data_IF_847215724862
#
_entry.id   IF_847215724862
#
_cell.length_a   1.000
_cell.length_b   1.000
_cell.length_c   1.000
_cell.angle_alpha   90.00
_cell.angle_beta   90.00
_cell.angle_gamma   90.00
#
_symmetry.space_group_name_H-M   'P 1'
#
loop_
_entity.id
_entity.type
_entity.pdbx_description
1 polymer ?
#
# COMPACT_ATOMS: atom_id res chain seq x y z
N UNK A 1 -0.18 4.10 -21.23
CA UNK A 1 -0.46 3.09 -21.37
C UNK A 1 -0.97 3.13 -20.16
N UNK A 2 -1.26 1.90 -19.91
CA UNK A 2 -2.16 1.28 -18.59
C UNK A 2 -1.49 0.47 -17.91
N UNK A 3 -1.49 0.71 -16.69
CA UNK A 3 -0.62 -0.37 -15.46
C UNK A 3 -1.81 -0.53 -14.19
N UNK A 4 -1.35 -1.77 -13.66
CA UNK A 4 -2.50 -2.47 -12.79
C UNK A 4 -1.27 -1.94 -11.25
N UNK A 5 -1.88 -1.52 -10.18
CA UNK A 5 -0.92 -1.15 -8.83
C UNK A 5 -2.35 -1.71 -7.94
N UNK A 6 -1.07 -1.96 -7.01
CA UNK A 6 -2.08 -2.49 -5.65
C UNK A 6 -0.99 -2.05 -4.83
N UNK A 7 -1.79 -1.63 -3.20
CA UNK A 7 -0.75 -1.78 -1.90
C UNK A 7 -2.09 -2.93 -1.50
N UNK A 8 -0.66 -3.58 -0.49
CA UNK A 8 -1.52 -4.51 0.73
C UNK A 8 -0.75 -4.36 1.96
N UNK A 9 -1.12 -4.15 3.46
CA UNK A 9 -0.32 -4.48 3.93
C UNK A 9 -0.85 -6.12 4.50
N UNK A 10 0.88 -6.80 4.76
CA UNK A 10 0.65 -8.26 4.95
C UNK A 10 0.88 -8.95 5.92
N UNK A 11 0.77 -8.13 7.08
CA UNK A 11 0.96 -8.32 8.73
C UNK A 11 1.93 -9.05 9.06
N UNK A 12 3.63 -8.81 8.26
CA UNK A 12 4.45 -9.65 8.28
C UNK A 12 4.58 -11.16 8.07
N UNK A 13 3.27 -11.40 7.01
CA UNK A 13 3.13 -12.89 6.61
C UNK A 13 2.67 -13.78 7.01
N UNK A 14 2.43 -13.36 9.15
CA UNK A 14 1.52 -14.55 9.85
C UNK A 14 0.17 -14.25 10.45
N UNK A 15 -0.13 -14.97 10.93
CA UNK A 15 -1.55 -14.85 11.99
C UNK A 15 -1.35 -14.21 13.26
N UNK A 16 -2.35 -12.85 13.39
CA UNK A 16 -2.22 -11.89 14.42
C UNK A 16 -1.61 -12.91 15.82
N UNK A 17 -1.97 -13.12 16.81
CA UNK A 17 -2.22 -13.16 17.89
C UNK A 17 -1.16 -14.62 18.00
N UNK A 18 -1.06 -15.70 16.90
CA UNK A 18 -0.31 -16.75 17.11
C UNK A 18 0.87 -17.05 16.42
N UNK A 19 0.94 -15.88 15.32
CA UNK A 19 2.25 -15.67 14.90
C UNK A 19 2.83 -16.80 13.95
N UNK A 20 1.93 -17.39 13.45
CA UNK A 20 1.88 -19.00 12.56
C UNK A 20 2.06 -18.37 10.89
N UNK A 21 3.24 -18.99 10.40
CA UNK A 21 3.28 -18.19 8.64
C UNK A 21 1.95 -18.63 7.90
N UNK A 22 1.63 -17.51 7.30
CA UNK A 22 0.44 -17.47 6.11
C UNK A 22 0.99 -16.95 4.52
N UNK A 23 2.83 -16.99 4.82
CA UNK A 23 3.24 -16.17 4.08
C UNK A 23 3.38 -16.75 2.28
N UNK A 24 3.15 -18.94 2.27
CA UNK A 24 2.51 -18.95 0.99
C UNK A 24 0.88 -18.64 0.72
N UNK A 25 0.49 -17.97 1.54
CA UNK A 25 -1.49 -17.47 1.01
C UNK A 25 -0.94 -16.14 0.60
N UNK A 26 -0.15 -15.51 1.65
CA UNK A 26 0.17 -13.85 1.14
C UNK A 26 0.33 -13.94 -0.39
N UNK A 27 1.92 -14.84 -0.63
CA UNK A 27 2.11 -15.34 -2.22
C UNK A 27 1.36 -15.50 -3.59
N UNK A 28 0.04 -16.11 -3.03
CA UNK A 28 -1.04 -16.99 -3.87
C UNK A 28 -1.59 -15.44 -3.51
N UNK A 29 -2.28 -14.51 -2.87
CA UNK A 29 -2.66 -13.74 -2.85
C UNK A 29 -2.02 -12.63 -4.09
N UNK A 30 -0.70 -12.33 -4.13
CA UNK A 30 0.01 -11.36 -4.89
C UNK A 30 0.02 -11.99 -6.20
N UNK A 31 -0.05 -13.48 -6.37
CA UNK A 31 -0.41 -13.67 -7.59
C UNK A 31 -1.64 -13.27 -8.49
N UNK A 32 -2.99 -13.40 -7.36
CA UNK A 32 -4.04 -13.54 -7.61
C UNK A 32 -4.54 -12.30 -7.80
N UNK A 33 -3.34 -11.06 -7.30
CA UNK A 33 -3.91 -9.26 -7.18
C UNK A 33 -3.30 -9.45 -8.64
N UNK A 34 -2.28 -9.50 -9.57
CA UNK A 34 -1.68 -9.29 -10.45
C UNK A 34 -1.41 -8.03 -11.07
N UNK A 35 -0.70 -7.11 -10.08
CA UNK A 35 -0.44 -5.80 -10.31
C UNK A 35 0.98 -6.00 -10.91
N UNK A 36 0.99 -5.06 -12.21
CA UNK A 36 2.32 -4.67 -12.30
C UNK A 36 3.17 -3.94 -11.73
N UNK A 37 2.60 -3.20 -10.22
CA UNK A 37 3.78 -2.78 -9.10
C UNK A 37 2.87 -2.94 -8.06
N UNK A 38 3.25 -3.36 -6.72
CA UNK A 38 3.04 -3.91 -5.87
C UNK A 38 3.69 -2.94 -4.85
N UNK A 39 2.98 -2.02 -3.55
CA UNK A 39 3.34 -1.34 -2.19
C UNK A 39 3.21 -2.53 -1.14
N UNK A 40 3.90 -2.94 -1.02
CA UNK A 40 3.79 -4.00 0.67
C UNK A 40 4.29 -3.52 1.87
N UNK A 41 3.36 -3.22 2.67
CA UNK A 41 3.47 -2.96 4.57
C UNK A 41 3.88 -4.53 5.15
N UNK A 42 4.71 -3.79 6.20
CA UNK A 42 4.90 -4.98 7.34
C UNK A 42 5.93 -5.84 6.97
N UNK A 43 6.30 -5.63 5.39
CA UNK A 43 7.63 -7.07 4.91
C UNK A 43 8.42 -7.31 6.19
N UNK A 44 7.98 -8.39 6.63
CA UNK A 44 9.45 -8.78 7.46
C UNK A 44 10.72 -9.77 6.57
N UNK A 45 11.36 -9.32 6.21
CA UNK A 45 12.44 -10.10 5.28
C UNK A 45 13.13 -10.68 5.89
N UNK A 46 13.60 -10.38 6.66
CA UNK A 46 14.53 -11.22 8.03
C UNK A 46 13.63 -11.93 9.10
N UNK A 47 13.37 -12.83 9.44
CA UNK A 47 12.83 -13.37 11.05
C UNK A 47 13.67 -14.76 11.79
N UNK A 48 14.50 -15.05 11.92
CA UNK A 48 15.60 -15.98 12.52
C UNK A 48 14.59 -17.41 13.18
N UNK A 49 13.73 -16.64 14.06
CA UNK A 49 12.55 -17.42 14.58
C UNK A 49 11.75 -18.21 13.42
N UNK A 50 11.27 -17.39 12.59
CA UNK A 50 10.35 -17.80 11.86
C UNK A 50 10.75 -18.93 10.65
N UNK A 51 12.08 -18.66 10.30
CA UNK A 51 13.14 -19.40 9.69
C UNK A 51 13.41 -20.98 10.05
N UNK A 52 13.18 -20.95 11.27
CA UNK A 52 12.98 -22.75 11.91
C UNK A 52 11.44 -22.96 11.90
N UNK A 53 10.26 -22.32 11.34
CA UNK A 53 9.47 -23.19 10.98
C UNK A 53 9.48 -23.91 9.60
N UNK A 54 8.97 -25.06 9.56
CA UNK A 54 8.92 -26.00 8.14
C UNK A 54 8.19 -25.03 7.33
N UNK A 55 7.06 -24.51 7.66
CA UNK A 55 6.49 -23.68 6.62
C UNK A 55 6.94 -22.26 6.36
N UNK A 56 7.64 -21.70 6.59
CA UNK A 56 8.01 -20.64 6.38
C UNK A 56 9.51 -21.00 5.38
N UNK A 57 9.20 -20.02 4.17
CA UNK A 57 10.44 -20.47 2.99
C UNK A 57 11.92 -20.13 3.75
N UNK A 58 12.96 -20.42 3.44
CA UNK A 58 14.50 -20.26 3.69
C UNK A 58 15.01 -18.99 2.89
N UNK A 59 14.84 -18.69 1.75
CA UNK A 59 15.12 -17.19 1.73
C UNK A 59 14.33 -16.48 2.10
N UNK A 60 14.94 -15.27 2.14
CA UNK A 60 14.43 -13.66 2.53
C UNK A 60 12.96 -13.56 1.98
N UNK A 61 11.93 -13.13 2.93
CA UNK A 61 10.56 -12.87 2.65
C UNK A 61 10.05 -12.04 1.59
N UNK A 62 10.97 -11.16 1.03
CA UNK A 62 10.71 -10.12 -0.34
C UNK A 62 11.62 -11.25 -1.41
N UNK A 63 11.86 -12.01 -1.36
CA UNK A 63 12.75 -12.69 -2.25
C UNK A 63 11.21 -13.93 -2.22
N UNK A 64 10.98 -14.33 -1.61
CA UNK A 64 9.73 -15.51 -1.70
C UNK A 64 8.69 -14.61 -2.37
N UNK A 65 8.59 -13.74 -1.75
CA UNK A 65 6.89 -12.70 -2.42
C UNK A 65 7.54 -12.49 -3.64
N UNK A 66 8.74 -11.93 -3.85
CA UNK A 66 9.19 -11.92 -5.43
C UNK A 66 8.96 -12.79 -6.57
N UNK A 67 8.97 -14.22 -6.41
CA UNK A 67 8.75 -15.21 -6.86
C UNK A 67 7.04 -15.28 -7.65
N UNK A 68 6.32 -14.82 -7.31
CA UNK A 68 4.93 -14.43 -7.36
C UNK A 68 5.16 -13.31 -9.28
N UNK A 69 5.99 -13.21 -9.62
CA UNK A 69 6.33 -12.92 -10.96
C UNK A 69 6.78 -11.24 -11.35
N UNK A 70 7.75 -11.17 -9.68
CA UNK A 70 8.01 -9.43 -9.93
C UNK A 70 9.87 -9.56 -10.16
N UNK A 71 10.27 -9.14 -11.42
CA UNK A 71 12.10 -9.19 -11.43
C UNK A 71 12.76 -8.01 -10.76
N UNK A 72 11.73 -7.00 -10.38
CA UNK A 72 12.51 -5.93 -9.68
C UNK A 72 11.68 -5.44 -8.57
N UNK A 73 12.48 -5.22 -7.11
CA UNK A 73 12.18 -5.20 -6.08
C UNK A 73 12.93 -3.73 -5.34
N UNK A 74 12.20 -3.33 -4.32
CA UNK A 74 12.81 -2.08 -3.71
C UNK A 74 12.74 -2.31 -2.22
N UNK A 75 13.48 -2.33 -1.21
CA UNK A 75 12.68 -2.57 0.36
C UNK A 75 13.44 -1.48 1.18
N UNK A 76 12.42 -1.06 2.15
CA UNK A 76 13.17 0.03 3.35
C UNK A 76 13.17 -0.66 4.33
N UNK A 77 14.10 -0.65 5.05
CA UNK A 77 14.03 -1.77 6.77
C UNK A 77 13.06 -0.10 7.72
N UNK A 78 12.47 -0.57 8.28
CA UNK A 78 11.87 0.06 9.34
C UNK A 78 12.02 -0.14 10.43
N UNK A 79 11.64 -1.16 11.23
CA UNK A 79 11.99 -1.70 12.86
C UNK A 79 12.95 -3.10 12.37
N UNK A 80 13.99 -2.77 13.32
CA UNK A 80 15.03 -3.72 13.60
C UNK A 80 14.34 -4.31 15.30
N UNK A 81 14.82 -5.68 15.06
CA UNK A 81 14.11 -6.56 16.24
C UNK A 81 15.59 -7.44 16.85
N UNK A 82 15.49 -8.05 17.77
CA UNK A 82 16.51 -8.78 17.84
C UNK A 82 16.68 -10.22 17.36
N UNK A 83 15.61 -10.66 16.52
CA UNK A 83 15.07 -11.86 15.84
C UNK A 83 15.26 -11.24 14.16
N UNK A 84 15.37 -10.31 13.76
CA UNK A 84 15.01 -9.49 12.67
C UNK A 84 14.67 -8.01 12.25
N UNK A 85 14.37 -7.88 11.20
CA UNK A 85 13.86 -6.38 10.70
C UNK A 85 12.65 -6.52 9.86
N UNK A 86 11.72 -5.69 10.04
CA UNK A 86 10.40 -5.62 8.58
C UNK A 86 10.66 -4.17 8.27
N UNK A 87 10.10 -4.32 6.90
CA UNK A 87 9.69 -2.75 6.82
C UNK A 87 8.36 -2.33 5.63
N UNK A 88 8.99 -1.53 4.45
CA UNK A 88 8.11 -1.54 3.48
C UNK A 88 8.68 -2.03 2.01
N UNK A 89 7.92 -2.89 1.19
CA UNK A 89 8.47 -2.78 -0.18
C UNK A 89 7.92 -2.66 -1.24
N UNK A 90 8.69 -2.52 -1.97
CA UNK A 90 7.85 -2.41 -3.84
C UNK A 90 8.32 -3.43 -4.46
N UNK A 91 7.30 -3.97 -5.08
CA UNK A 91 7.62 -4.70 -6.05
C UNK A 91 7.32 -4.48 -7.49
N UNK A 92 7.65 -4.86 -8.49
CA UNK A 92 7.78 -4.29 -10.13
C UNK A 92 8.10 -5.33 -10.99
N UNK A 93 7.09 -5.26 -12.09
CA UNK A 93 7.50 -6.02 -12.96
C UNK A 93 7.72 -5.02 -14.37
N UNK A 94 8.37 -3.83 -13.94
CA UNK A 94 8.77 -2.74 -14.77
C UNK A 94 10.30 -2.22 -13.58
N UNK A 95 11.34 -2.15 -14.88
CA UNK A 95 13.05 -1.23 -14.03
C UNK A 95 12.20 -0.99 -13.13
N UNK A 96 12.88 -0.96 -11.87
CA UNK A 96 13.45 0.22 -10.44
C UNK A 96 14.43 0.71 -10.74
N UNK A 97 14.80 2.15 -10.99
CA UNK A 97 15.74 2.34 -10.71
C UNK A 97 16.61 2.50 -9.43
N UNK A 98 16.88 3.70 -8.95
CA UNK A 98 17.35 4.33 -7.81
C UNK A 98 16.27 4.13 -6.77
N UNK A 99 16.58 3.70 -4.92
CA UNK A 99 15.82 3.73 -4.27
C UNK A 99 16.24 4.11 -3.39
N UNK A 100 15.68 4.81 -2.16
CA UNK A 100 15.76 5.67 -1.07
C UNK A 100 15.16 5.48 0.29
N UNK A 101 15.11 4.69 1.33
CA UNK A 101 14.20 4.45 2.27
C UNK A 101 14.49 5.63 3.37
N UNK A 102 13.53 6.94 3.54
CA UNK A 102 13.45 8.01 4.42
C UNK A 102 13.09 7.14 6.25
N UNK A 103 13.68 7.75 7.02
CA UNK A 103 13.19 7.29 8.62
C UNK A 103 11.89 8.49 8.93
N UNK A 104 10.75 8.20 8.74
CA UNK A 104 9.69 8.81 9.51
C UNK A 104 9.15 8.69 10.50
N UNK A 105 10.15 7.86 11.62
CA UNK A 105 9.40 7.74 13.08
C UNK A 105 9.35 9.16 13.66
N UNK A 106 8.35 9.24 14.50
CA UNK A 106 8.35 10.14 15.69
C UNK A 106 8.59 9.76 16.62
N UNK A 107 8.80 8.69 17.41
CA UNK A 107 9.69 8.40 18.23
C UNK A 107 9.55 6.93 18.33
N UNK A 108 10.38 6.60 19.59
CA UNK A 108 11.01 5.58 19.62
C UNK A 108 9.97 4.27 19.77
N UNK A 109 9.01 4.11 20.07
CA UNK A 109 8.45 3.29 19.77
C UNK A 109 7.76 2.35 18.84
N UNK A 110 7.81 3.44 17.84
CA UNK A 110 7.21 3.25 16.57
C UNK A 110 8.02 3.58 15.75
N UNK A 111 8.50 2.60 14.96
CA UNK A 111 9.41 3.02 13.76
C UNK A 111 8.51 2.58 12.23
N UNK A 112 8.38 3.70 11.29
CA UNK A 112 8.22 4.03 10.53
C UNK A 112 9.22 4.45 9.30
N UNK A 113 8.61 4.13 8.07
CA UNK A 113 9.88 4.79 7.02
C UNK A 113 9.01 4.76 5.65
N UNK A 114 9.21 5.60 4.88
CA UNK A 114 9.13 6.27 3.70
C UNK A 114 9.83 5.31 2.60
N UNK A 115 9.51 4.57 1.99
CA UNK A 115 10.88 3.89 0.64
C UNK A 115 9.63 4.47 -0.71
N UNK A 116 11.00 5.75 -1.33
CA UNK A 116 10.82 6.16 -2.76
C UNK A 116 11.79 5.30 -3.83
N UNK A 117 11.04 5.08 -4.59
CA UNK A 117 11.50 4.43 -5.88
C UNK A 117 11.40 5.06 -7.27
N UNK A 118 12.33 4.94 -8.73
CA UNK A 118 12.03 5.71 -9.61
C UNK A 118 11.35 4.17 -10.56
N UNK A 119 10.48 4.08 -10.87
CA UNK A 119 10.19 3.17 -11.97
C UNK A 119 10.57 3.69 -13.14
N UNK A 120 10.40 2.69 -14.39
CA UNK A 120 10.12 3.21 -15.76
C UNK A 120 9.29 1.93 -16.61
N UNK A 121 8.15 2.46 -16.28
CA UNK A 121 7.01 1.36 -16.91
C UNK A 121 7.31 1.06 -18.08
N UNK A 122 7.38 1.62 -18.70
CA UNK A 122 7.27 2.28 -20.99
C UNK A 122 8.84 1.52 -21.31
N UNK A 123 9.39 0.79 -21.98
CA UNK A 123 10.53 0.83 -22.83
C UNK A 123 10.38 1.42 -24.18
N UNK A 124 9.27 2.28 -24.18
CA UNK A 124 9.35 3.46 -25.55
C UNK A 124 9.42 4.51 -25.05
N UNK A 125 9.02 4.65 -23.61
CA UNK A 125 8.54 5.80 -23.35
C UNK A 125 9.75 6.08 -21.77
N UNK A 126 10.40 7.52 -21.86
CA UNK A 126 11.32 7.36 -20.90
C UNK A 126 10.58 8.24 -19.63
N UNK A 127 9.57 8.10 -19.44
CA UNK A 127 9.05 8.99 -18.44
C UNK A 127 8.98 7.83 -16.99
N UNK A 128 9.63 8.63 -15.92
CA UNK A 128 9.85 8.39 -14.91
C UNK A 128 9.15 8.35 -14.27
N UNK A 129 8.51 7.32 -13.05
CA UNK A 129 7.22 7.44 -12.65
C UNK A 129 7.94 6.88 -10.79
N UNK A 130 8.17 8.42 -10.60
CA UNK A 130 7.85 7.76 -8.70
C UNK A 130 7.01 7.51 -8.22
N UNK A 131 7.35 6.32 -7.34
CA UNK A 131 6.95 5.68 -5.87
C UNK A 131 6.78 5.76 -4.84
N UNK A 132 6.27 5.86 -3.96
CA UNK A 132 6.15 5.97 -2.99
C UNK A 132 5.27 4.92 -2.02
N UNK A 133 6.31 4.16 -1.34
CA UNK A 133 5.37 3.31 -0.33
C UNK A 133 5.37 3.72 1.05
N UNK A 134 4.51 3.78 1.68
CA UNK A 134 4.54 4.48 3.18
C UNK A 134 3.53 3.40 4.06
N UNK A 135 4.01 3.63 5.79
CA UNK A 135 2.96 2.80 6.86
C UNK A 135 3.19 3.85 7.48
N UNK A 136 2.00 4.59 7.79
CA UNK A 136 2.27 5.95 8.73
C UNK A 136 1.66 5.62 10.48
N UNK A 137 2.25 6.00 11.53
CA UNK A 137 2.19 5.85 12.81
C UNK A 137 0.49 5.69 13.16
N UNK A 138 0.29 5.09 13.96
CA UNK A 138 -1.41 5.01 14.93
C UNK A 138 -1.26 6.25 15.46
N UNK A 139 -0.67 6.93 15.69
CA UNK A 139 -0.84 8.23 16.69
C UNK A 139 -1.29 9.57 16.06
N UNK A 140 -2.39 10.28 15.66
CA UNK A 140 -2.69 10.98 15.13
C UNK A 140 -1.49 12.52 15.16
N UNK A 141 -0.66 12.67 15.90
CA UNK A 141 0.37 13.66 15.94
C UNK A 141 0.98 13.39 15.10
N UNK A 142 1.67 11.96 15.28
CA UNK A 142 2.77 11.72 14.33
C UNK A 142 2.43 11.36 12.97
N UNK A 143 0.84 11.00 12.98
CA UNK A 143 1.01 11.02 11.37
C UNK A 143 1.04 12.29 10.59
N UNK A 144 0.23 13.43 11.65
CA UNK A 144 0.47 14.73 10.31
C UNK A 144 1.87 15.09 10.40
N UNK A 145 2.81 14.54 11.52
CA UNK A 145 4.23 15.07 11.02
C UNK A 145 5.14 14.45 10.12
N UNK A 146 4.59 13.22 9.97
CA UNK A 146 5.12 11.95 8.51
C UNK A 146 4.38 12.18 7.39
N UNK A 147 3.17 12.59 7.15
CA UNK A 147 2.59 13.69 6.25
C UNK A 147 3.04 14.95 5.76
N UNK A 148 3.47 15.66 6.81
CA UNK A 148 4.81 16.92 6.58
C UNK A 148 5.63 16.83 5.69
N UNK A 149 6.33 15.90 6.75
CA UNK A 149 7.72 15.03 5.98
C UNK A 149 7.12 14.95 4.21
N UNK A 150 6.27 13.70 3.90
CA UNK A 150 6.22 13.82 2.66
C UNK A 150 5.84 14.31 1.98
N UNK A 151 5.07 15.10 1.66
CA UNK A 151 4.76 16.52 1.44
C UNK A 151 5.92 17.35 1.05
N UNK A 152 6.75 17.84 1.89
CA UNK A 152 7.89 18.47 1.99
C UNK A 152 8.69 17.70 1.15
N UNK A 153 9.02 16.29 0.96
CA UNK A 153 9.88 15.42 0.20
C UNK A 153 9.24 15.65 -1.20
N UNK A 154 8.06 15.18 -1.31
CA UNK A 154 7.29 15.59 -2.76
C UNK A 154 7.83 16.78 -3.33
N UNK A 155 7.85 18.07 -2.69
CA UNK A 155 7.77 19.26 -3.39
C UNK A 155 9.11 19.50 -3.44
N UNK A 156 9.99 18.87 -2.49
CA UNK A 156 11.58 19.82 -2.85
C UNK A 156 12.32 18.83 -3.84
N UNK A 157 12.18 17.03 -3.90
CA UNK A 157 12.79 16.07 -4.73
C UNK A 157 12.11 15.79 -5.92
N UNK A 158 11.05 15.83 -6.02
CA UNK A 158 10.02 15.44 -7.11
C UNK A 158 9.55 16.18 -8.31
N UNK A 159 10.33 16.52 -9.76
CA UNK A 159 9.51 17.75 -10.22
C UNK A 159 8.03 17.54 -10.50
N UNK A 160 7.25 19.19 -10.39
CA UNK A 160 6.17 18.99 -10.26
C UNK A 160 5.03 18.53 -11.49
N UNK A 161 5.81 18.50 -12.24
CA UNK A 161 4.89 17.05 -13.49
C UNK A 161 5.31 15.96 -13.73
N UNK A 162 5.83 15.29 -12.64
CA UNK A 162 6.56 14.02 -12.74
C UNK A 162 5.28 13.45 -12.44
N UNK A 163 4.94 12.35 -12.69
CA UNK A 163 4.07 11.29 -12.96
C UNK A 163 4.31 10.50 -11.14
N UNK A 164 3.41 10.53 -10.03
CA UNK A 164 4.11 10.02 -9.20
C UNK A 164 2.88 9.17 -8.35
N UNK A 165 3.07 7.84 -8.03
CA UNK A 165 1.96 7.37 -7.05
C UNK A 165 2.41 6.62 -5.71
N UNK A 166 1.58 6.87 -4.55
CA UNK A 166 1.83 7.11 -3.78
C UNK A 166 0.92 6.02 -2.73
N UNK A 167 1.88 5.19 -2.00
CA UNK A 167 0.20 4.31 -1.64
C UNK A 167 1.03 3.53 -0.58
N UNK A 168 0.19 2.78 0.31
CA UNK A 168 0.33 2.14 1.45
C UNK A 168 -0.68 2.35 2.44
N UNK A 169 -0.49 2.36 3.78
CA UNK A 169 -1.28 2.05 5.04
C UNK A 169 -0.88 3.68 5.48
N UNK A 170 -1.67 4.22 5.36
CA UNK A 170 -1.66 5.28 6.45
C UNK A 170 -2.16 5.55 7.64
N UNK A 171 -3.07 4.78 7.88
CA UNK A 171 -3.63 4.73 9.25
C UNK A 171 -4.56 5.77 9.77
N UNK A 172 -4.69 6.13 8.64
CA UNK A 172 -5.91 7.50 8.46
C UNK A 172 -7.63 7.42 8.43
N UNK A 173 -8.11 6.85 9.89
CA UNK A 173 -9.45 6.78 9.63
C UNK A 173 -10.29 8.01 9.30
N UNK A 174 -9.20 9.59 10.32
CA UNK A 174 -10.26 10.71 10.34
C UNK A 174 -9.95 11.84 8.95
N UNK A 175 -9.11 10.92 7.81
CA UNK A 175 -9.03 11.74 6.69
C UNK A 175 -8.40 13.05 6.70
N UNK A 176 -7.39 12.84 7.44
CA UNK A 176 -7.09 14.28 7.93
C UNK A 176 -5.11 14.38 6.82
N UNK A 177 -4.93 13.39 7.12
CA UNK A 177 -3.83 13.08 6.07
C UNK A 177 -4.26 12.75 4.55
N UNK A 178 -5.13 12.58 4.12
CA UNK A 178 -5.96 12.68 2.98
C UNK A 178 -6.05 14.15 2.74
N UNK A 179 -7.00 14.66 3.42
CA UNK A 179 -6.87 16.39 3.09
C UNK A 179 -5.51 16.69 2.97
N UNK A 180 -4.50 16.69 4.01
CA UNK A 180 -3.00 17.52 3.31
C UNK A 180 -2.49 16.89 2.17
N UNK A 181 -2.70 15.98 1.69
CA UNK A 181 -1.88 15.20 0.44
C UNK A 181 -2.79 16.16 -1.01
N UNK A 182 -3.44 16.36 -0.44
CA UNK A 182 -4.64 16.18 -2.08
C UNK A 182 -4.34 17.59 -2.18
N UNK A 183 -5.00 18.82 -0.80
CA UNK A 183 -4.62 19.92 -1.38
C UNK A 183 -3.66 20.97 -1.43
N UNK A 184 -2.39 20.00 -1.17
CA UNK A 184 -0.83 21.13 -1.02
C UNK A 184 0.17 19.99 -2.07
N UNK A 185 -0.09 18.69 -2.80
CA UNK A 185 0.55 17.92 -3.52
C UNK A 185 -0.62 18.56 -4.89
N UNK A 186 -1.76 18.19 -4.63
CA UNK A 186 -2.25 17.99 -6.15
C UNK A 186 -2.72 16.71 -6.70
N UNK A 187 -2.71 15.93 -5.49
CA UNK A 187 -3.41 14.26 -5.62
C UNK A 187 -4.68 14.12 -6.15
N UNK A 188 -4.84 12.71 -6.85
CA UNK A 188 -6.38 12.06 -6.83
C UNK A 188 -6.15 10.71 -6.04
N UNK A 189 -6.97 11.27 -5.26
CA UNK A 189 -7.19 9.67 -4.52
C UNK A 189 -8.13 8.71 -5.21
N UNK A 190 -7.17 7.35 -5.43
CA UNK A 190 -7.89 6.10 -6.41
C UNK A 190 -9.52 5.70 -5.96
N UNK A 191 -9.68 5.44 -4.29
CA UNK A 191 -10.84 5.14 -3.87
C UNK A 191 -12.43 6.07 -4.18
N UNK A 192 -11.51 7.38 -4.25
CA UNK A 192 -12.55 8.46 -4.49
C UNK A 192 -13.16 9.12 -6.01
N UNK A 193 -12.30 8.55 -6.99
CA UNK A 193 -12.68 8.46 -8.13
C UNK A 193 -13.66 8.01 -8.89
N UNK A 194 -13.87 6.49 -8.11
CA UNK A 194 -14.60 5.37 -8.31
C UNK A 194 -15.67 5.80 -8.16
N UNK A 195 -16.26 6.63 -7.18
CA UNK A 195 -17.60 6.87 -6.92
C UNK A 195 -18.44 7.88 -8.08
N UNK A 196 -18.08 7.01 -9.22
CA UNK A 196 -19.78 7.68 -10.30
C UNK A 196 -20.79 7.41 -9.07
N UNK A 197 -22.03 8.48 -9.30
CA UNK A 197 -23.03 8.43 -8.18
C UNK A 197 -23.91 7.30 -8.90
N UNK A 198 -23.75 6.11 -8.38
CA UNK A 198 -24.75 4.74 -8.72
C UNK A 198 -26.01 5.16 -7.89
N UNK A 199 -27.14 5.15 -8.44
CA UNK A 199 -28.24 5.29 -8.34
C UNK A 199 -28.34 4.76 -6.79
N UNK A 200 -28.80 5.21 -5.88
CA UNK A 200 -29.72 4.95 -4.42
C UNK A 200 -30.51 3.50 -5.01
N UNK A 201 -30.15 2.61 -3.75
CA UNK A 201 -31.04 1.21 -4.52
C UNK A 201 -32.54 1.52 -3.76
N UNK A 202 -33.56 1.08 -4.24
CA UNK A 202 -34.40 1.06 -3.00
C UNK A 202 -34.27 -0.03 -1.34
N UNK A 203 -33.46 -0.65 -1.66
CA UNK A 203 -32.73 -1.31 -0.52
C UNK A 203 -31.99 -0.12 0.55
N UNK A 204 -31.69 1.49 -0.31
CA UNK A 204 -30.56 2.02 0.58
C UNK A 204 -31.71 3.11 1.18
N UNK A 205 -32.95 3.03 0.58
CA UNK A 205 -33.79 3.76 1.03
C UNK A 205 -34.48 3.17 2.91
N UNK A 206 -34.53 1.44 2.73
CA UNK A 206 -34.80 1.20 3.97
C UNK A 206 -33.85 0.65 4.94
N UNK A 207 -32.89 1.11 4.62
CA UNK A 207 -31.77 0.55 5.84
C UNK A 207 -30.80 1.98 5.65
N UNK A 208 -31.49 3.14 5.91
CA UNK A 208 -30.23 4.50 6.44
C UNK A 208 -29.16 4.10 6.94
N UNK A 209 -28.75 3.28 7.78
CA UNK A 209 -27.50 3.14 8.48
C UNK A 209 -26.71 2.63 7.32
N UNK A 210 -26.67 1.98 6.26
CA UNK A 210 -26.37 1.99 5.24
C UNK A 210 -26.12 3.21 4.31
N UNK A 211 -26.39 4.45 4.65
CA UNK A 211 -26.49 5.67 3.65
C UNK A 211 -25.33 6.45 4.12
N UNK A 212 -24.58 6.24 5.42
CA UNK A 212 -23.53 6.44 5.14
C UNK A 212 -21.72 6.56 4.60
N UNK A 213 -22.49 6.34 3.17
CA UNK A 213 -21.67 5.90 2.13
C UNK A 213 -21.64 7.35 0.91
N UNK A 214 -20.52 8.85 1.63
CA UNK A 214 -20.49 9.20 0.28
C UNK A 214 -20.19 8.18 -0.42
N UNK A 215 -19.26 8.83 -1.66
CA UNK A 215 -18.65 7.86 -2.97
C UNK A 215 -18.09 6.72 -2.67
N UNK A 216 -18.20 5.48 -2.93
CA UNK A 216 -17.73 4.32 -1.85
C UNK A 216 -16.62 4.52 -2.08
N UNK A 217 -16.19 4.29 -0.67
CA UNK A 217 -14.14 4.51 -0.71
C UNK A 217 -14.26 3.49 0.22
N UNK A 218 -13.03 2.81 -0.37
CA UNK A 218 -12.40 1.22 -0.38
C UNK A 218 -12.03 0.86 1.37
N UNK A 219 -13.01 -0.01 1.69
CA UNK A 219 -12.80 0.16 2.90
C UNK A 219 -11.30 -1.04 2.75
N UNK A 220 -10.61 -1.26 3.99
CA UNK A 220 -9.48 -2.72 4.02
C UNK A 220 -9.17 -2.98 5.14
N UNK A 221 -9.90 -2.65 6.01
CA UNK A 221 -9.84 -2.79 7.24
C UNK A 221 -10.96 -2.86 8.07
N UNK A 222 -10.91 -4.32 9.39
CA UNK A 222 -10.40 -5.46 8.79
C UNK A 222 -10.60 -6.47 8.25
N UNK A 223 -9.70 -7.43 7.82
CA UNK A 223 -10.36 -7.96 6.63
C UNK A 223 -11.56 -8.87 6.49
N UNK A 224 -12.01 -9.64 7.63
CA UNK A 224 -13.07 -10.06 7.88
C UNK A 224 -14.45 -9.08 7.46
N UNK A 225 -14.38 -8.11 7.56
CA UNK A 225 -15.29 -6.89 7.66
C UNK A 225 -14.97 -5.78 7.72
N UNK A 226 -14.44 -5.17 5.89
CA UNK A 226 -13.90 -4.23 6.19
C UNK A 226 -15.01 -3.01 6.15
N UNK A 227 -14.26 -2.02 7.55
CA UNK A 227 -15.50 -0.46 7.59
C UNK A 227 -14.48 0.43 7.65
N UNK A 228 -13.34 0.69 8.03
CA UNK A 228 -12.31 1.50 8.17
C UNK A 228 -11.39 1.46 6.30
N UNK A 229 -10.53 2.66 6.15
CA UNK A 229 -10.11 3.15 5.09
C UNK A 229 -8.71 3.51 5.58
N UNK A 230 -7.88 2.55 6.06
CA UNK A 230 -6.40 2.92 6.07
C UNK A 230 -5.70 2.81 5.29
N UNK A 231 -5.65 1.73 3.70
CA UNK A 231 -5.05 1.54 3.07
C UNK A 231 -5.65 2.90 1.59
N UNK A 232 -4.55 3.17 0.84
CA UNK A 232 -4.99 4.33 -0.02
C UNK A 232 -3.85 4.15 -1.01
N UNK A 233 -4.29 5.10 -2.22
CA UNK A 233 -3.64 5.29 -2.95
C UNK A 233 -3.71 6.42 -4.00
N UNK A 234 -2.73 7.42 -3.98
CA UNK A 234 -2.90 8.83 -4.00
C UNK A 234 -2.29 8.64 -5.38
N UNK A 235 -1.69 9.58 -6.95
CA UNK A 235 -1.92 9.36 -7.81
C UNK A 235 -1.51 11.19 -8.36
N UNK A 236 -0.54 10.96 -9.36
CA UNK A 236 -0.60 12.30 -9.76
C UNK A 236 0.01 11.99 -11.36
N UNK A 237 -0.19 12.83 -12.71
CA UNK A 237 -0.08 12.05 -13.77
C UNK A 237 -0.74 11.15 -14.58
N UNK A 238 -1.51 10.69 -13.97
CA UNK A 238 -2.58 9.43 -14.36
C UNK A 238 -3.97 9.70 -14.14
N UNK A 239 -4.86 9.04 -15.27
CA UNK A 239 -6.00 8.68 -15.62
C UNK A 239 -6.79 7.40 -14.48
N UNK A 240 -7.74 7.81 -13.07
CA UNK A 240 -7.83 6.40 -12.75
C UNK A 240 -9.05 5.91 -13.88
N UNK A 241 -9.12 4.15 -14.00
CA UNK A 241 -9.62 3.38 -14.99
C UNK A 241 -10.88 2.76 -14.11
N UNK A 242 -9.67 2.14 -12.46
CA UNK A 242 -11.17 1.32 -11.89
C UNK A 242 -10.11 1.50 -10.61
N UNK A 243 -11.08 0.78 -9.56
CA UNK A 243 -10.54 0.25 -8.12
C UNK A 243 -11.53 -0.78 -7.83
N UNK A 244 -10.32 -1.66 -7.41
CA UNK A 244 -10.91 -2.95 -6.64
C UNK A 244 -10.69 -2.81 -5.28
N UNK A 245 -11.45 -3.39 -4.32
CA UNK A 245 -11.09 -4.11 -2.79
C UNK A 245 -11.59 -5.48 -2.83
N UNK A 246 -11.07 -6.57 -3.05
CA UNK A 246 -11.64 -7.78 -3.27
C UNK A 246 -12.07 -8.40 -1.86
N UNK A 247 -12.80 -9.06 -1.76
CA UNK A 247 -13.75 -9.43 -0.14
C UNK A 247 -13.64 -10.71 -0.13
N UNK A 248 -14.43 -11.36 1.07
CA UNK A 248 -14.97 -12.95 1.23
C UNK A 248 -13.66 -13.38 2.14
N UNK A 249 -13.81 -14.72 3.10
CA UNK A 249 -13.11 -15.36 3.35
C UNK A 249 -12.06 -15.35 3.30
N UNK A 250 -11.50 -16.12 1.82
CA UNK A 250 -9.95 -16.17 1.56
C UNK A 250 -9.47 -15.42 1.73
N UNK A 251 -9.72 -13.61 1.80
CA UNK A 251 -8.85 -12.38 1.87
C UNK A 251 -8.41 -12.51 3.37
N UNK A 252 -9.46 -12.70 3.97
CA UNK A 252 -9.59 -12.43 5.58
C UNK A 252 -8.78 -13.50 6.12
N UNK A 253 -8.24 -14.74 5.68
CA UNK A 253 -7.53 -15.67 6.23
C UNK A 253 -5.92 -15.20 5.84
N UNK A 254 -5.50 -14.09 4.91
CA UNK A 254 -4.09 -13.78 4.48
C UNK A 254 -3.49 -12.84 4.92
N UNK A 255 -4.40 -11.39 5.28
CA UNK A 255 -3.96 -10.81 6.61
C UNK A 255 -5.26 -10.26 7.19
N UNK A 256 -4.47 -9.43 7.94
CA UNK A 256 -6.27 -8.45 8.62
C UNK A 256 -6.08 -7.40 7.98
N UNK A 257 -5.79 -6.76 6.88
CA UNK A 257 -5.96 -5.92 5.85
C UNK A 257 -6.50 -7.07 4.68
N UNK A 258 -6.97 -6.12 3.32
CA UNK A 258 -7.34 -6.65 2.35
C UNK A 258 -6.81 -5.55 1.21
N UNK A 259 -6.19 -6.14 0.33
CA UNK A 259 -5.50 -5.12 -0.91
C UNK A 259 -6.51 -4.22 -1.48
N UNK A 260 -5.84 -2.41 -1.96
CA UNK A 260 -6.42 -2.11 -2.93
C UNK A 260 -6.19 -2.00 -3.96
N UNK A 261 -6.52 -1.82 -4.98
CA UNK A 261 -6.14 -2.38 -6.09
C UNK A 261 -6.34 -1.28 -7.02
N UNK A 262 -5.99 -0.96 -8.33
CA UNK A 262 -6.41 0.13 -9.56
C UNK A 262 -6.01 -0.15 -10.41
N UNK A 263 -6.80 -0.04 -11.95
CA UNK A 263 -6.30 0.14 -13.10
C UNK A 263 -5.31 1.84 -13.45
N UNK A 264 -4.79 2.41 -13.70
CA UNK A 264 -4.68 3.35 -14.14
C UNK A 264 -3.52 3.52 -15.54
N UNK A 265 -4.10 4.50 -16.21
CA UNK A 265 -3.32 5.16 -17.27
C UNK A 265 -2.72 5.95 -17.14
N UNK A 266 -1.39 6.57 -17.30
CA UNK A 266 -0.45 7.59 -17.62
C UNK A 266 -0.69 8.36 -18.54
N UNK A 267 -0.51 9.58 -18.20
CA UNK A 267 -1.59 10.68 -19.27
C UNK A 267 -0.10 11.60 -19.88
#
# INVERSE_FOLDING_TARGET
MKIRVATYNIHKGVTGIRGRPRIHAVRSALHAIDADILFLQEVQDRNERLVRHRAYPKSTQLDFLATSGYEHRAYGMNAVYQHGHHGNAILSRHPIGNFTNHDISDHMLEKRGMLHAVARPSRGNRTDVHLICVHLGLIKRSRVRQARFLIDFVQQEIPKKAPIIIAGDFNDWQRRVDTLLREELGLDEVGRAAAAPERASLLDLIMPWRQGAGPSVARTFPSFAPWLMLDRIYVRGFRILSTEVPGGLVWARRSDHVPLIAELELR
#
